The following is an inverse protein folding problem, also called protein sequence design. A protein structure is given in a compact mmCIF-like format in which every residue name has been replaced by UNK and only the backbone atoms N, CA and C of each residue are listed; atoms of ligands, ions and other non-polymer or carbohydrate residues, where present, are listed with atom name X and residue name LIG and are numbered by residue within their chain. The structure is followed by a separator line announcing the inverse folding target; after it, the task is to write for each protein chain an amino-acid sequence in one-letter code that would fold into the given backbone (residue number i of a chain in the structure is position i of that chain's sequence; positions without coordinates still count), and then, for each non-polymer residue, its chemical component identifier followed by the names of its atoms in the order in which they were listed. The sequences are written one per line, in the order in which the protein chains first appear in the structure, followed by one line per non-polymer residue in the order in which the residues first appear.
data_IF_139839373635
#
_entry.id   IF_139839373635
#
_cell.length_a   1.000
_cell.length_b   1.000
_cell.length_c   1.000
_cell.angle_alpha   90.00
_cell.angle_beta   90.00
_cell.angle_gamma   90.00
#
_symmetry.space_group_name_H-M   'P 1'
#
loop_
_entity.id
_entity.type
_entity.pdbx_description
1 polymer ?
#
# COMPACT_ATOMS: atom_id res chain seq x y z
N UNK A 1 1.65 31.68 -6.22
CA UNK A 1 1.25 30.76 -6.82
C UNK A 1 2.09 29.58 -6.70
N UNK A 2 1.55 29.12 -5.59
CA UNK A 2 3.40 27.62 -5.39
C UNK A 2 2.29 26.54 -5.88
N UNK A 3 2.80 25.93 -7.26
CA UNK A 3 2.33 24.66 -7.97
C UNK A 3 2.66 23.84 -6.97
N UNK A 4 1.88 23.29 -5.70
CA UNK A 4 2.59 22.03 -5.12
C UNK A 4 2.99 20.69 -6.62
N UNK A 5 3.50 20.82 -6.42
CA UNK A 5 4.58 19.43 -7.45
C UNK A 5 3.49 18.11 -6.32
N UNK A 6 2.66 17.89 -7.49
CA UNK A 6 1.84 16.15 -7.58
C UNK A 6 3.12 14.82 -7.42
N UNK A 7 3.57 14.91 -6.38
CA UNK A 7 4.30 13.49 -6.21
C UNK A 7 4.04 12.94 -7.13
N UNK A 8 4.53 12.11 -8.56
CA UNK A 8 4.69 11.40 -9.26
C UNK A 8 4.18 9.76 -8.66
N UNK A 9 3.87 8.57 -9.67
CA UNK A 9 3.12 7.22 -8.72
C UNK A 9 4.24 7.42 -7.72
N UNK A 10 4.22 7.33 -6.52
CA UNK A 10 5.02 7.14 -5.33
C UNK A 10 6.00 5.58 -4.88
N UNK A 11 7.25 5.57 -5.45
CA UNK A 11 7.88 4.45 -6.24
C UNK A 11 7.17 3.10 -5.09
N UNK A 12 6.53 3.52 -3.95
CA UNK A 12 6.09 2.36 -2.80
C UNK A 12 4.96 1.96 -3.44
N UNK A 13 3.96 2.20 -4.08
CA UNK A 13 2.84 1.65 -4.93
C UNK A 13 2.80 0.90 -6.23
N UNK A 14 3.89 1.32 -6.65
CA UNK A 14 4.83 0.39 -8.13
C UNK A 14 5.39 -0.45 -7.69
N UNK A 15 6.34 -0.53 -6.22
CA UNK A 15 6.96 -1.36 -5.33
C UNK A 15 4.90 -2.82 -4.62
N UNK A 16 4.35 -2.05 -4.67
CA UNK A 16 3.44 -2.74 -4.32
C UNK A 16 3.07 -3.42 -4.86
N UNK A 17 2.75 -3.19 -6.16
CA UNK A 17 1.83 -3.53 -7.45
C UNK A 17 2.58 -4.53 -8.06
N UNK A 18 4.17 -4.38 -8.15
CA UNK A 18 5.08 -5.70 -8.51
C UNK A 18 5.29 -6.75 -7.51
N UNK A 19 5.14 -6.43 -6.09
CA UNK A 19 4.81 -7.47 -5.05
C UNK A 19 3.80 -8.08 -5.15
N UNK A 20 2.46 -7.81 -5.52
CA UNK A 20 1.38 -8.74 -5.79
C UNK A 20 1.39 -9.30 -7.54
N UNK A 21 2.47 -8.95 -8.28
CA UNK A 21 2.32 -9.22 -9.27
C UNK A 21 3.14 -11.01 -9.14
N UNK A 22 4.24 -11.01 -8.18
CA UNK A 22 5.03 -11.85 -7.89
C UNK A 22 4.18 -12.65 -7.18
N UNK A 23 3.51 -12.13 -6.27
CA UNK A 23 2.16 -13.13 -5.27
C UNK A 23 1.42 -13.42 -6.75
N UNK A 24 0.70 -13.17 -7.76
CA UNK A 24 -0.40 -13.62 -8.45
C UNK A 24 0.41 -14.97 -9.23
N UNK A 25 1.70 -14.15 -9.53
CA UNK A 25 2.40 -15.42 -10.73
C UNK A 25 2.53 -16.67 -9.83
N UNK A 26 3.29 -16.76 -9.02
CA UNK A 26 3.86 -17.66 -8.29
C UNK A 26 2.87 -18.40 -6.96
N UNK A 27 2.05 -17.69 -6.63
CA UNK A 27 1.11 -18.49 -5.60
C UNK A 27 1.04 -19.80 -6.07
N UNK A 28 0.91 -20.16 -6.72
CA UNK A 28 -0.26 -21.88 -7.10
C UNK A 28 1.42 -22.80 -7.28
N UNK A 29 2.64 -22.35 -7.47
CA UNK A 29 3.62 -23.03 -7.30
C UNK A 29 4.16 -23.75 -6.06
N UNK A 30 4.09 -24.63 -5.54
CA UNK A 30 4.33 -25.73 -4.19
C UNK A 30 5.81 -25.50 -4.35
N UNK A 31 6.53 -24.90 -4.56
CA UNK A 31 8.18 -24.29 -4.22
C UNK A 31 7.80 -22.67 -4.05
N UNK A 32 7.01 -22.18 -4.35
CA UNK A 32 6.81 -20.57 -3.92
C UNK A 32 6.98 -20.13 -2.23
N UNK A 33 7.85 -19.60 -2.15
CA UNK A 33 8.27 -18.93 -0.62
C UNK A 33 7.42 -18.19 -0.08
N UNK A 34 6.05 -17.82 0.32
CA UNK A 34 5.41 -16.59 0.19
C UNK A 34 5.68 -15.85 1.69
N UNK A 35 6.66 -16.06 2.47
CA UNK A 35 7.12 -15.23 3.15
C UNK A 35 7.64 -13.75 2.75
N UNK A 36 8.70 -14.07 1.81
CA UNK A 36 9.22 -12.92 1.51
C UNK A 36 8.22 -11.82 0.99
N UNK A 37 7.09 -12.29 0.01
CA UNK A 37 6.15 -11.68 -0.50
C UNK A 37 5.24 -10.47 1.05
N UNK A 38 4.84 -11.13 1.73
CA UNK A 38 4.10 -10.93 3.33
C UNK A 38 4.76 -10.07 3.60
N UNK A 39 6.21 -10.27 3.85
CA UNK A 39 6.79 -9.39 4.76
C UNK A 39 7.11 -8.21 3.33
N UNK A 40 7.21 -8.29 2.71
CA UNK A 40 7.42 -7.14 1.71
C UNK A 40 6.09 -6.09 1.50
N UNK A 41 5.25 -6.66 1.60
CA UNK A 41 3.81 -6.00 1.80
C UNK A 41 3.53 -4.90 3.24
N UNK A 42 4.01 -6.14 4.01
CA UNK A 42 4.02 -5.66 5.10
C UNK A 42 5.19 -4.48 5.54
N UNK A 43 6.54 -4.26 5.65
CA UNK A 43 7.27 -3.22 5.30
C UNK A 43 6.49 -2.00 4.42
N UNK A 44 6.18 -2.20 3.67
CA UNK A 44 5.32 -1.06 2.56
C UNK A 44 4.08 -0.09 3.23
N UNK A 45 2.96 -1.28 3.47
CA UNK A 45 2.35 -0.52 4.68
C UNK A 45 2.65 -0.15 5.66
N UNK A 46 3.37 -0.71 6.72
CA UNK A 46 3.80 -0.02 7.74
C UNK A 46 5.26 1.09 7.46
N UNK A 47 5.50 1.18 6.94
CA UNK A 47 6.31 2.66 5.87
C UNK A 47 5.42 3.71 5.93
N UNK A 48 4.33 3.56 4.81
CA UNK A 48 3.26 4.41 4.75
C UNK A 48 2.25 4.69 5.78
N UNK A 49 2.16 4.16 6.45
CA UNK A 49 1.37 4.31 7.50
C UNK A 49 2.51 5.19 8.90
N UNK A 50 3.75 5.02 8.99
CA UNK A 50 3.92 5.76 9.56
C UNK A 50 4.40 7.00 9.01
N UNK A 51 4.74 7.24 7.78
CA UNK A 51 5.10 8.91 6.81
C UNK A 51 3.53 9.19 7.36
N UNK A 52 2.46 8.81 7.29
CA UNK A 52 0.90 9.49 7.62
C UNK A 52 0.83 9.71 9.13
N UNK A 53 1.41 9.18 9.93
CA UNK A 53 1.18 9.36 11.30
C UNK A 53 1.91 10.14 11.77
N UNK A 54 3.13 10.54 11.25
CA UNK A 54 3.83 11.77 10.96
C UNK A 54 3.50 13.34 10.57
N UNK A 55 2.43 13.17 9.91
CA UNK A 55 1.49 13.85 9.52
C UNK A 55 0.63 14.56 10.41
N UNK A 56 0.41 13.95 11.33
CA UNK A 56 -0.20 14.46 12.69
C UNK A 56 -1.39 14.60 12.59
N UNK A 57 -2.38 13.80 11.96
CA UNK A 57 -3.71 12.83 12.13
C UNK A 57 -4.70 12.94 12.86
N UNK A 58 -5.49 14.14 12.80
CA UNK A 58 -6.24 14.24 14.04
C UNK A 58 -6.76 13.33 14.61
N UNK A 59 -6.05 13.16 16.33
CA UNK A 59 -6.41 11.44 16.94
C UNK A 59 -8.17 11.18 17.19
N UNK A 60 -8.66 12.01 16.96
CA UNK A 60 -10.69 11.85 17.06
C UNK A 60 -10.83 12.03 15.48
N UNK A 61 -10.01 11.66 14.33
CA UNK A 61 -10.77 11.84 13.12
C UNK A 61 -10.92 10.32 12.82
N UNK A 62 -12.03 9.55 13.35
CA UNK A 62 -12.53 8.31 12.81
C UNK A 62 -12.46 7.82 11.82
N UNK A 63 -11.79 8.59 11.09
CA UNK A 63 -12.51 8.67 8.98
C UNK A 63 -10.70 7.86 8.41
N UNK A 64 -11.35 6.58 7.90
CA UNK A 64 -10.40 6.02 7.43
C UNK A 64 -9.36 6.89 6.31
N UNK A 65 -7.94 6.67 6.36
CA UNK A 65 -7.12 7.17 5.48
C UNK A 65 -7.61 7.54 4.02
N UNK A 66 -8.49 6.90 3.57
CA UNK A 66 -8.80 6.42 2.33
C UNK A 66 -9.86 7.85 1.53
N UNK A 67 -10.82 8.24 3.01
CA UNK A 67 -11.16 8.98 2.90
C UNK A 67 -11.09 10.46 3.95
N UNK A 68 -10.30 10.78 4.14
CA UNK A 68 -10.08 11.49 4.67
C UNK A 68 -8.49 12.12 4.03
N UNK A 69 -7.73 11.30 2.99
CA UNK A 69 -6.58 11.72 2.44
C UNK A 69 -6.59 10.57 0.83
N UNK A 70 -7.61 10.67 -0.04
CA UNK A 70 -7.08 9.50 -1.19
C UNK A 70 -6.11 10.03 -1.87
N UNK A 71 -5.41 11.15 -2.12
CA UNK A 71 -4.40 11.41 -2.52
C UNK A 71 -3.02 10.82 -1.67
N UNK A 72 -2.93 9.96 -0.47
CA UNK A 72 -2.03 9.95 0.11
C UNK A 72 -1.09 8.42 -0.30
N UNK A 73 0.19 8.25 -0.54
CA UNK A 73 0.70 7.59 -0.77
C UNK A 73 0.11 5.94 -0.62
N UNK A 74 0.15 6.17 0.96
CA UNK A 74 -0.72 4.60 2.46
C UNK A 74 -2.12 4.71 1.67
N UNK A 75 -3.09 5.65 1.14
CA UNK A 75 -4.18 5.61 0.57
C UNK A 75 -4.35 5.07 -0.64
N UNK A 76 -3.26 5.21 -1.17
CA UNK A 76 -3.18 4.32 -2.74
C UNK A 76 -2.79 2.93 -2.81
N UNK A 77 -1.83 2.72 -2.13
CA UNK A 77 -1.24 1.23 -1.63
C UNK A 77 -2.73 0.94 -1.05
N UNK A 78 -3.25 1.21 0.30
CA UNK A 78 -4.40 0.29 0.64
C UNK A 78 -5.55 0.08 -0.40
N UNK A 79 -5.62 1.20 -1.49
CA UNK A 79 -6.69 0.46 -2.32
C UNK A 79 -6.27 -0.19 -3.52
N UNK A 80 -4.57 -0.21 -4.13
CA UNK A 80 -4.13 -1.18 -4.46
C UNK A 80 -4.27 -2.77 -4.17
N UNK A 81 -4.00 -2.94 -2.54
CA UNK A 81 -4.09 -4.33 -1.91
C UNK A 81 -5.23 -4.99 -1.53
N UNK A 82 -6.64 -3.74 -1.58
CA UNK A 82 -7.87 -4.30 -1.30
C UNK A 82 -8.82 -4.50 -2.52
N UNK A 83 -8.14 -4.39 -3.51
CA UNK A 83 -8.45 -4.86 -4.93
C UNK A 83 -8.06 -5.81 -5.72
N UNK A 84 -6.89 -6.62 -4.95
CA UNK A 84 -6.42 -7.15 -5.46
C UNK A 84 -7.19 -8.92 -4.45
N UNK A 85 -8.05 -8.92 -4.56
CA UNK A 85 -9.07 -9.83 -4.17
C UNK A 85 -8.35 -11.18 -3.75
N UNK A 86 -7.84 -12.00 -4.57
CA UNK A 86 -7.01 -12.98 -4.77
C UNK A 86 -5.88 -12.49 -3.47
N UNK A 87 -5.28 -11.70 -3.00
CA UNK A 87 -4.51 -11.57 -1.75
C UNK A 87 -5.24 -11.73 -0.81
N UNK A 88 -6.62 -10.61 -0.82
CA UNK A 88 -6.95 -10.68 0.71
C UNK A 88 -8.16 -11.43 1.05
N UNK A 89 -8.55 -12.83 0.34
CA UNK A 89 -9.33 -13.54 0.45
C UNK A 89 -8.96 -14.91 0.33
N UNK A 90 -7.61 -15.27 0.07
CA UNK A 90 -7.02 -16.13 0.03
C UNK A 90 -5.78 -16.53 0.83
#
# INVERSE_FOLDING_TARGET
MGGGEMPGPSDSADEMIAVLEVWNAERNDPTFDIKPTLQRVAELIEKETEAYLKQDPDPFDDRHPSRTHPSSTFGHLLKILFRNEDFMTK
#
